data_IF_055308354048
#
_entry.id   IF_055308354048
#
_cell.length_a   1.000
_cell.length_b   1.000
_cell.length_c   1.000
_cell.angle_alpha   90.00
_cell.angle_beta   90.00
_cell.angle_gamma   90.00
#
_symmetry.space_group_name_H-M   'P 1'
#
loop_
_entity.id
_entity.type
_entity.pdbx_description
1 polymer ?
#
# COMPACT_ATOMS: atom_id res chain seq x y z
N UNK A 1 12.70 -71.86 1.16
CA UNK A 1 13.41 -70.86 2.33
C UNK A 1 14.60 -70.57 2.27
N UNK A 2 14.63 -69.34 1.90
CA UNK A 2 14.29 -68.20 2.60
C UNK A 2 14.63 -67.27 2.03
N UNK A 3 13.44 -66.29 1.21
CA UNK A 3 13.58 -65.02 0.29
C UNK A 3 14.40 -63.99 1.05
N UNK A 4 15.12 -63.31 0.69
CA UNK A 4 15.68 -61.93 1.44
C UNK A 4 15.41 -61.07 0.72
N UNK A 5 14.19 -60.06 1.17
CA UNK A 5 13.48 -58.89 0.68
C UNK A 5 14.18 -57.78 1.12
N UNK A 6 14.79 -57.16 0.38
CA UNK A 6 15.57 -56.10 0.43
C UNK A 6 14.57 -54.80 0.65
N UNK A 7 14.07 -54.08 1.72
CA UNK A 7 13.43 -53.38 2.04
C UNK A 7 14.44 -51.68 2.02
N UNK A 8 14.29 -51.11 0.38
CA UNK A 8 14.82 -49.67 0.22
C UNK A 8 13.58 -48.82 0.54
N UNK A 9 13.73 -48.28 1.95
CA UNK A 9 13.12 -47.34 2.02
C UNK A 9 13.66 -45.55 2.11
N UNK A 10 12.57 -45.51 1.05
CA UNK A 10 12.97 -44.16 0.17
C UNK A 10 12.12 -42.79 1.24
N UNK A 11 13.70 -42.50 1.85
CA UNK A 11 12.88 -41.10 2.85
C UNK A 11 12.92 -40.33 1.94
N UNK A 12 11.80 -40.15 1.84
CA UNK A 12 11.03 -38.82 1.22
C UNK A 12 10.96 -37.58 2.70
N UNK A 13 12.63 -37.02 2.47
CA UNK A 13 12.31 -35.49 3.34
C UNK A 13 11.60 -34.87 2.36
N UNK A 14 10.10 -34.80 2.69
CA UNK A 14 9.10 -33.30 2.49
C UNK A 14 9.76 -32.34 3.09
N UNK A 15 10.82 -31.73 2.36
CA UNK A 15 11.33 -30.32 3.09
C UNK A 15 9.88 -29.25 2.96
N UNK A 16 9.03 -29.45 4.01
CA UNK A 16 8.70 -28.07 4.41
C UNK A 16 9.43 -26.80 4.51
N UNK A 17 9.72 -26.15 3.17
CA UNK A 17 10.25 -24.91 3.69
C UNK A 17 8.79 -24.07 4.16
N UNK A 18 8.77 -24.81 5.57
CA UNK A 18 8.20 -23.35 6.50
C UNK A 18 8.74 -21.98 6.03
N UNK A 19 7.75 -20.88 5.22
CA UNK A 19 8.27 -19.72 5.58
C UNK A 19 8.62 -18.99 6.28
N UNK A 20 9.57 -18.37 6.82
CA UNK A 20 9.52 -17.19 7.79
C UNK A 20 8.66 -16.65 7.81
N UNK A 21 7.15 -16.63 7.89
CA UNK A 21 6.06 -15.70 7.37
C UNK A 21 5.80 -15.15 8.69
N UNK A 22 6.03 -15.18 9.69
CA UNK A 22 6.15 -14.92 11.54
C UNK A 22 6.79 -14.78 11.87
N UNK A 23 7.95 -14.24 12.61
CA UNK A 23 9.19 -14.62 13.53
C UNK A 23 8.98 -14.10 15.27
N UNK A 24 7.91 -13.39 14.91
CA UNK A 24 7.49 -12.31 16.29
C UNK A 24 5.89 -12.63 16.49
N UNK A 25 5.71 -12.58 17.81
CA UNK A 25 3.86 -12.53 18.25
C UNK A 25 3.14 -11.79 17.96
N UNK A 26 3.79 -10.36 17.68
CA UNK A 26 2.79 -9.02 17.11
C UNK A 26 2.60 -9.08 16.28
N UNK A 27 3.10 -9.85 15.38
CA UNK A 27 3.23 -9.49 13.88
C UNK A 27 1.86 -10.33 13.20
N UNK A 28 1.09 -9.53 12.16
CA UNK A 28 0.27 -9.87 10.99
C UNK A 28 0.30 -11.36 10.12
N UNK A 29 -0.43 -12.37 10.01
CA UNK A 29 0.10 -13.18 9.51
C UNK A 29 -0.37 -14.72 9.99
N UNK A 30 0.44 -15.57 9.22
CA UNK A 30 1.26 -15.70 8.26
C UNK A 30 0.65 -15.69 6.87
N UNK A 31 0.63 -14.53 6.36
CA UNK A 31 0.27 -14.10 4.99
C UNK A 31 0.91 -15.30 3.92
N UNK A 32 -0.42 -16.19 3.45
CA UNK A 32 -0.13 -16.80 2.07
C UNK A 32 -0.42 -16.61 0.58
N UNK A 33 0.21 -16.94 -0.36
CA UNK A 33 -0.38 -16.64 -1.88
C UNK A 33 -1.11 -18.43 -1.85
N UNK A 34 -2.33 -17.80 -2.47
CA UNK A 34 -3.39 -18.90 -2.55
C UNK A 34 -3.22 -20.10 -3.99
N UNK A 35 -3.61 -21.32 -3.81
CA UNK A 35 -3.41 -22.12 -5.06
C UNK A 35 -3.36 -21.34 -6.47
N UNK A 36 -2.12 -21.79 -7.34
CA UNK A 36 -1.83 -21.22 -8.55
C UNK A 36 -2.48 -19.93 -8.40
N UNK A 37 -1.24 -19.04 -7.84
CA UNK A 37 -1.44 -18.40 -7.71
C UNK A 37 -1.35 -16.73 -8.82
N UNK A 38 -2.25 -15.90 -9.11
CA UNK A 38 -2.29 -15.04 -10.51
C UNK A 38 -2.57 -13.72 -10.06
N UNK A 39 -2.46 -13.03 -10.92
CA UNK A 39 -2.83 -11.43 -10.54
C UNK A 39 -3.67 -11.12 -10.31
N UNK A 40 -4.49 -10.57 -9.62
CA UNK A 40 -6.25 -10.31 -9.65
C UNK A 40 -6.73 -8.80 -10.20
N UNK A 41 -5.99 -8.54 -10.84
CA UNK A 41 -6.05 -7.40 -11.37
C UNK A 41 -4.81 -7.26 -12.32
N UNK A 42 -5.40 -7.01 -13.76
CA UNK A 42 -4.02 -7.05 -15.18
C UNK A 42 -4.45 -6.30 -15.77
N UNK A 43 -4.00 -5.17 -16.37
CA UNK A 43 -3.88 -4.09 -17.61
C UNK A 43 -4.93 -4.47 -19.00
N UNK A 44 -6.17 -3.47 -19.27
CA UNK A 44 -6.93 -4.04 -20.18
C UNK A 44 -6.82 -2.93 -21.79
N UNK A 45 -6.32 -3.19 -22.52
CA UNK A 45 -5.95 -2.69 -23.55
C UNK A 45 -6.65 -1.92 -24.55
N UNK A 46 -8.33 -2.08 -24.43
CA UNK A 46 -9.18 -1.39 -25.17
C UNK A 46 -10.41 -0.77 -24.46
N UNK A 47 -10.21 -1.17 -22.65
CA UNK A 47 -10.92 0.20 -22.19
C UNK A 47 -10.95 1.53 -22.45
N UNK A 48 -11.88 2.22 -22.21
CA UNK A 48 -11.43 3.61 -22.75
C UNK A 48 -12.32 4.79 -22.13
N UNK A 49 -11.83 5.81 -21.57
CA UNK A 49 -12.46 6.78 -20.82
C UNK A 49 -12.02 8.29 -21.43
N UNK A 50 -13.54 9.61 -21.45
CA UNK A 50 -12.71 10.34 -22.33
C UNK A 50 -12.33 11.61 -21.17
N UNK A 51 -11.35 11.89 -20.86
CA UNK A 51 -9.75 12.44 -20.20
C UNK A 51 -10.72 13.85 -20.07
N UNK A 52 -11.05 14.30 -18.84
CA UNK A 52 -11.90 15.71 -18.91
C UNK A 52 -10.53 16.63 -19.06
N UNK A 53 -9.15 16.57 -18.90
CA UNK A 53 -8.01 17.70 -18.21
C UNK A 53 -7.20 17.65 -20.38
N UNK A 54 -7.20 16.70 -21.30
CA UNK A 54 -7.30 16.51 -22.45
C UNK A 54 -8.26 16.61 -23.78
N UNK A 55 -9.81 16.34 -23.25
CA UNK A 55 -10.66 16.25 -23.75
C UNK A 55 -10.76 15.16 -24.56
N UNK A 56 -10.09 14.35 -24.52
CA UNK A 56 -9.36 12.77 -25.63
C UNK A 56 -10.20 11.44 -25.34
N UNK A 57 -10.50 10.68 -25.92
CA UNK A 57 -10.46 9.46 -25.65
C UNK A 57 -9.05 8.65 -25.04
N UNK A 58 -8.62 8.44 -23.62
CA UNK A 58 -7.15 7.57 -23.55
C UNK A 58 -8.11 6.08 -23.00
N UNK A 59 -6.75 5.00 -23.05
CA UNK A 59 -6.77 4.00 -22.72
C UNK A 59 -6.23 4.05 -21.61
N UNK A 60 -7.24 4.44 -20.55
CA UNK A 60 -6.59 4.75 -18.99
C UNK A 60 -5.77 3.68 -18.68
N UNK A 61 -5.78 2.43 -18.49
CA UNK A 61 -5.52 0.81 -17.65
C UNK A 61 -4.92 0.38 -18.65
N UNK A 62 -3.99 0.42 -19.60
CA UNK A 62 -3.56 -0.30 -20.70
C UNK A 62 -1.89 -0.36 -20.39
N UNK A 63 -1.55 0.11 -19.86
CA UNK A 63 -0.14 -0.41 -19.06
C UNK A 63 0.22 -1.11 -18.57
N UNK A 64 -0.71 -0.59 -16.93
CA UNK A 64 -0.28 -0.79 -15.52
C UNK A 64 -1.16 -0.84 -15.32
N UNK A 65 -1.84 -2.04 -13.81
CA UNK A 65 -2.65 -1.63 -13.14
C UNK A 65 -2.21 -2.14 -11.54
N UNK A 66 -2.49 -1.75 -10.64
CA UNK A 66 -1.30 -1.91 -9.37
C UNK A 66 -1.20 -0.71 -8.34
N UNK A 67 -0.45 -0.96 -7.23
CA UNK A 67 -0.84 -0.15 -6.40
C UNK A 67 -2.46 0.05 -5.37
N UNK A 68 -3.14 -0.84 -4.83
CA UNK A 68 -4.03 -0.70 -4.43
C UNK A 68 -4.44 -0.55 -3.03
N UNK A 69 -5.65 0.49 -3.08
CA UNK A 69 -6.10 1.09 -1.67
C UNK A 69 -7.58 -0.68 -1.37
N UNK A 70 -7.88 -0.85 -0.33
CA UNK A 70 -8.94 -1.70 0.08
C UNK A 70 -9.89 -1.19 0.74
N UNK A 71 -10.74 -1.19 1.09
CA UNK A 71 -11.80 -1.03 2.21
C UNK A 71 -13.54 -2.24 1.91
N UNK A 72 -13.55 -2.14 3.20
CA UNK A 72 -15.41 -2.91 2.91
C UNK A 72 -16.40 -2.36 2.53
N UNK A 73 -17.18 -2.11 1.98
CA UNK A 73 -19.07 -1.98 1.87
C UNK A 73 -19.59 -2.52 1.71
N UNK A 74 -20.84 -3.08 2.31
CA UNK A 74 -21.90 -3.73 1.98
C UNK A 74 -21.51 -5.33 1.86
N UNK A 75 -20.32 -5.54 2.79
CA UNK A 75 -19.64 -6.76 2.76
C UNK A 75 -18.90 -7.12 1.10
N UNK A 76 -19.06 -6.29 0.74
CA UNK A 76 -18.04 -6.49 -0.48
C UNK A 76 -16.93 -5.46 -0.37
N UNK A 77 -15.66 -5.89 -0.71
CA UNK A 77 -14.55 -5.60 -1.12
C UNK A 77 -13.87 -4.52 -1.81
N UNK A 78 -14.05 -3.44 -1.95
CA UNK A 78 -14.05 -2.38 -2.73
C UNK A 78 -12.63 -2.29 -3.05
N UNK A 79 -12.21 -2.13 -4.29
CA UNK A 79 -10.23 -2.18 -4.54
C UNK A 79 -10.31 -0.95 -5.70
N UNK A 80 -9.48 0.13 -4.67
CA UNK A 80 -9.14 1.00 -5.66
C UNK A 80 -7.66 0.92 -6.51
N UNK A 81 -7.63 0.32 -7.75
CA UNK A 81 -6.35 0.01 -7.80
C UNK A 81 -5.72 1.42 -9.07
N UNK A 82 -4.68 1.76 -8.99
CA UNK A 82 -3.59 2.96 -9.24
C UNK A 82 -3.47 2.32 -11.06
N UNK A 83 -3.57 2.96 -11.84
CA UNK A 83 -3.63 2.65 -13.35
C UNK A 83 -3.15 3.63 -14.44
N UNK A 84 -2.40 3.33 -15.31
CA UNK A 84 -1.61 3.95 -16.16
C UNK A 84 -2.09 3.42 -17.60
N UNK A 85 -2.05 4.85 -18.65
CA UNK A 85 -2.18 4.77 -20.08
C UNK A 85 -1.02 4.51 -20.69
N UNK A 86 -0.57 3.65 -21.55
CA UNK A 86 0.50 2.65 -22.32
C UNK A 86 0.94 4.06 -23.22
N UNK A 87 2.04 5.46 -23.23
CA UNK A 87 2.11 6.76 -24.06
C UNK A 87 3.75 6.22 -24.27
N UNK A 88 3.61 5.97 -25.76
CA UNK A 88 5.60 5.59 -26.00
C UNK A 88 6.30 4.82 -25.88
N UNK A 89 7.40 5.09 -25.10
CA UNK A 89 8.18 4.26 -24.36
C UNK A 89 7.85 4.18 -22.84
N UNK A 90 8.44 3.07 -21.96
CA UNK A 90 8.03 2.68 -20.66
C UNK A 90 8.87 3.91 -19.82
N UNK A 91 8.44 4.75 -19.28
CA UNK A 91 9.39 5.44 -18.78
C UNK A 91 8.74 5.93 -17.26
N UNK A 92 8.52 5.10 -16.07
CA UNK A 92 8.16 5.34 -14.21
C UNK A 92 7.90 6.52 -14.22
N UNK A 93 6.78 7.22 -13.57
CA UNK A 93 6.15 8.49 -13.34
C UNK A 93 5.99 9.70 -14.51
N UNK A 94 6.23 8.88 -16.16
CA UNK A 94 6.29 9.29 -16.98
C UNK A 94 4.43 9.59 -17.44
N UNK A 95 3.72 8.84 -17.03
CA UNK A 95 2.32 8.57 -17.58
C UNK A 95 1.33 9.36 -17.02
N UNK A 96 0.14 9.06 -16.99
CA UNK A 96 -0.97 9.91 -16.09
C UNK A 96 -1.73 8.81 -15.24
N UNK A 97 -1.70 9.02 -13.85
CA UNK A 97 -2.55 7.87 -12.97
C UNK A 97 -3.68 8.41 -12.98
N UNK A 98 -4.43 7.45 -12.78
CA UNK A 98 -6.03 6.99 -12.29
C UNK A 98 -6.15 6.06 -11.42
N UNK A 99 -7.37 6.29 -10.75
CA UNK A 99 -7.79 5.26 -9.89
C UNK A 99 -9.20 4.55 -10.53
N UNK A 100 -8.60 3.27 -10.78
CA UNK A 100 -10.24 2.00 -10.80
C UNK A 100 -10.85 1.71 -9.90
N UNK A 101 -11.68 1.28 -10.00
CA UNK A 101 -12.91 0.65 -8.78
C UNK A 101 -12.47 -0.90 -9.06
N UNK A 102 -12.82 -1.53 -8.51
CA UNK A 102 -13.16 -2.99 -8.52
C UNK A 102 -14.14 -3.37 -7.46
N UNK A 103 -14.83 -4.51 -7.28
CA UNK A 103 -15.37 -5.49 -6.48
C UNK A 103 -15.46 -6.41 -6.52
N UNK A 104 -15.50 -6.94 -5.32
CA UNK A 104 -15.31 -8.33 -5.12
C UNK A 104 -16.27 -9.40 -3.63
N UNK A 105 -16.59 -9.84 -3.79
CA UNK A 105 -17.54 -10.83 -2.47
C UNK A 105 -16.74 -11.78 -1.36
N UNK A 106 -15.77 -12.54 -2.23
CA UNK A 106 -14.64 -13.59 -2.09
C UNK A 106 -13.23 -12.90 -1.99
N UNK A 107 -13.04 -12.17 -2.14
CA UNK A 107 -11.47 -11.10 -2.05
C UNK A 107 -10.43 -11.36 -3.34
N UNK A 108 -10.92 -12.35 -3.90
CA UNK A 108 -10.03 -12.95 -5.32
C UNK A 108 -10.77 -12.47 -6.66
N UNK A 109 -11.59 -12.40 -6.97
CA UNK A 109 -12.86 -12.39 -8.32
C UNK A 109 -13.14 -11.19 -8.33
N UNK A 110 -12.63 -9.80 -9.20
CA UNK A 110 -12.93 -8.64 -9.17
C UNK A 110 -13.62 -8.07 -10.59
N UNK A 111 -15.07 -7.82 -10.33
CA UNK A 111 -15.71 -6.88 -10.92
C UNK A 111 -15.79 -5.73 -11.49
N UNK A 112 -14.91 -4.99 -12.19
CA UNK A 112 -14.23 -3.80 -12.62
C UNK A 112 -15.26 -2.92 -13.33
N UNK A 113 -14.77 -1.43 -12.87
CA UNK A 113 -15.91 -0.26 -13.41
C UNK A 113 -15.20 -0.06 -15.15
N UNK A 114 -15.60 0.25 -15.91
CA UNK A 114 -14.73 0.50 -17.02
C UNK A 114 -14.38 1.88 -17.28
N UNK A 115 -14.55 2.58 -16.41
CA UNK A 115 -14.20 4.62 -16.23
C UNK A 115 -13.46 4.07 -14.82
N UNK A 116 -12.50 5.21 -14.67
CA UNK A 116 -11.53 5.24 -13.05
C UNK A 116 -12.97 6.72 -12.82
N UNK A 117 -12.79 6.52 -11.03
CA UNK A 117 -13.57 6.58 -10.55
C UNK A 117 -13.11 7.94 -9.71
N UNK A 118 -11.48 8.36 -9.83
CA UNK A 118 -10.87 9.08 -9.15
C UNK A 118 -10.06 9.72 -10.09
N UNK A 119 -9.73 10.71 -11.06
CA UNK A 119 -8.83 11.36 -11.56
C UNK A 119 -8.45 13.11 -11.54
N UNK A 120 -7.73 13.04 -11.85
CA UNK A 120 -7.26 14.77 -12.39
C UNK A 120 -8.72 15.58 -13.27
N UNK A 121 -8.88 16.35 -12.58
CA UNK A 121 -9.81 17.17 -13.68
C UNK A 121 -9.42 18.94 -13.31
N UNK A 122 -10.39 19.78 -14.31
CA UNK A 122 -10.76 20.87 -14.19
C UNK A 122 -11.09 21.57 -12.52
N UNK A 123 -10.69 20.72 -11.43
CA UNK A 123 -10.81 21.13 -10.26
C UNK A 123 -9.84 22.26 -9.90
N UNK A 124 -10.07 22.33 -7.95
CA UNK A 124 -9.27 23.44 -7.04
C UNK A 124 -8.27 22.29 -6.87
N UNK A 125 -7.25 21.34 -7.30
CA UNK A 125 -6.40 20.51 -7.40
C UNK A 125 -5.97 20.92 -8.71
N UNK A 126 -6.41 20.90 -9.82
CA UNK A 126 -5.45 20.59 -11.27
C UNK A 126 -4.28 20.97 -11.21
N UNK A 127 -3.37 22.28 -10.60
CA UNK A 127 -2.47 22.54 -10.35
C UNK A 127 -1.41 21.60 -9.83
N UNK A 128 -2.30 20.87 -9.00
CA UNK A 128 -1.27 19.43 -8.03
C UNK A 128 -1.01 18.27 -8.68
N UNK A 129 -1.98 17.88 -9.33
CA UNK A 129 -2.43 17.01 -10.17
C UNK A 129 -2.02 16.70 -11.86
N UNK A 130 -1.42 18.02 -12.69
CA UNK A 130 -1.70 17.66 -13.80
C UNK A 130 -0.09 18.09 -14.35
N UNK A 131 0.51 17.41 -15.07
CA UNK A 131 -0.02 15.93 -16.37
C UNK A 131 0.42 14.38 -15.41
N UNK A 132 0.70 14.50 -14.27
CA UNK A 132 0.84 13.07 -13.65
C UNK A 132 0.11 12.56 -13.26
N UNK A 133 -0.87 13.02 -12.44
CA UNK A 133 -2.17 12.39 -12.10
C UNK A 133 -2.26 12.16 -10.54
N UNK A 134 -2.88 10.94 -9.97
CA UNK A 134 -3.36 10.61 -9.00
C UNK A 134 -3.00 9.03 -8.42
N UNK A 135 -2.19 8.89 -7.76
CA UNK A 135 -0.86 7.91 -7.39
C UNK A 135 -1.34 7.05 -5.82
N UNK A 136 -0.99 5.66 -5.52
CA UNK A 136 -1.34 5.21 -4.94
C UNK A 136 -1.95 5.40 -3.75
N UNK A 137 -3.00 5.28 -3.83
CA UNK A 137 -4.76 5.42 -2.62
C UNK A 137 -4.11 4.13 -1.68
N UNK A 138 -4.45 5.01 -0.01
CA UNK A 138 -4.92 4.04 0.71
C UNK A 138 -6.51 4.60 1.36
N UNK A 139 -7.15 3.67 1.77
CA UNK A 139 -8.59 4.42 2.11
C UNK A 139 -9.26 4.01 3.40
N UNK A 140 -9.80 4.69 4.34
CA UNK A 140 -10.19 4.51 6.15
C UNK A 140 -11.60 4.49 5.96
N UNK A 141 -12.26 4.18 6.39
CA UNK A 141 -13.74 4.25 6.93
C UNK A 141 -13.66 4.84 8.32
N UNK A 142 -14.79 5.89 8.56
CA UNK A 142 -14.91 6.21 9.74
C UNK A 142 -15.94 6.08 10.46
N UNK A 143 -16.24 6.08 12.13
CA UNK A 143 -17.50 5.29 12.34
C UNK A 143 -18.81 6.01 12.21
N UNK A 144 -18.90 7.68 10.75
CA UNK A 144 -19.79 8.14 10.67
C UNK A 144 -20.22 7.26 9.11
N UNK A 145 -19.27 6.78 8.46
CA UNK A 145 -19.81 6.14 7.26
C UNK A 145 -18.71 6.92 6.43
N UNK A 146 -18.35 7.96 6.60
CA UNK A 146 -17.07 8.94 5.81
C UNK A 146 -15.89 7.93 5.36
N UNK A 147 -15.79 7.99 4.20
CA UNK A 147 -14.63 7.34 3.62
C UNK A 147 -13.92 8.28 3.13
N UNK A 148 -12.35 8.28 4.39
CA UNK A 148 -10.71 9.16 3.62
C UNK A 148 -10.00 8.46 2.57
N UNK A 149 -9.41 8.91 2.01
CA UNK A 149 -8.47 8.68 0.77
C UNK A 149 -7.40 9.62 1.06
N UNK A 150 -6.37 8.74 1.40
CA UNK A 150 -4.85 9.28 1.11
C UNK A 150 -4.52 9.42 -0.53
N UNK A 151 -3.68 9.83 -0.66
CA UNK A 151 -2.97 9.66 -2.52
C UNK A 151 -2.00 10.67 -2.48
N UNK A 152 -1.21 10.54 -3.17
CA UNK A 152 -0.34 11.04 -4.21
C UNK A 152 -0.58 12.50 -5.03
N UNK A 153 -0.64 14.06 -5.09
CA UNK A 153 -0.88 14.17 -6.21
C UNK A 153 0.25 14.92 -7.24
N UNK A 154 0.71 14.05 -8.29
CA UNK A 154 1.47 14.32 -9.15
C UNK A 154 1.76 15.45 -10.04
N UNK A 155 2.49 16.50 -10.21
CA UNK A 155 2.41 17.46 -11.31
C UNK A 155 3.73 17.54 -12.17
N UNK A 156 4.85 16.19 -12.28
CA UNK A 156 5.67 16.44 -12.40
C UNK A 156 6.51 17.44 -12.32
N UNK A 157 6.68 18.04 -11.17
CA UNK A 157 7.56 18.81 -9.74
C UNK A 157 7.89 18.38 -8.61
N UNK A 158 6.38 18.06 -8.01
CA UNK A 158 6.87 17.43 -6.45
C UNK A 158 4.97 16.22 -6.37
N UNK A 159 6.07 15.49 -6.15
CA UNK A 159 4.48 14.06 -5.82
C UNK A 159 4.06 14.72 -3.94
N UNK A 160 2.59 15.40 -3.84
CA UNK A 160 2.56 15.84 -2.68
C UNK A 160 1.28 14.73 -2.02
N UNK A 161 1.85 14.46 -0.86
CA UNK A 161 0.40 13.67 -0.32
C UNK A 161 -0.59 14.23 0.21
N UNK A 162 -2.10 14.20 -0.29
CA UNK A 162 -3.30 14.92 -0.03
C UNK A 162 -4.22 13.59 0.25
N UNK A 163 -5.46 14.35 0.18
CA UNK A 163 -7.03 14.14 1.15
C UNK A 163 -7.87 14.29 0.25
N UNK A 164 -8.83 13.42 0.13
CA UNK A 164 -9.98 13.09 -0.35
C UNK A 164 -10.88 12.49 0.32
N UNK A 165 -12.64 13.33 0.60
CA UNK A 165 -13.27 12.41 1.43
C UNK A 165 -14.38 12.02 0.54
N UNK A 166 -15.03 10.91 0.79
CA UNK A 166 -16.45 10.50 0.08
C UNK A 166 -17.44 9.43 0.95
N UNK A 167 -18.93 9.46 0.70
CA UNK A 167 -19.48 8.54 1.63
C UNK A 167 -20.21 7.47 0.58
N UNK A 168 -19.75 7.28 -0.33
CA UNK A 168 -20.27 6.37 -1.33
C UNK A 168 -19.53 5.84 -2.09
N UNK A 169 -18.03 5.92 -2.12
CA UNK A 169 -16.53 5.86 -3.06
C UNK A 169 -16.47 6.16 -4.44
N UNK A 170 -17.38 6.68 -4.56
CA UNK A 170 -17.41 7.58 -6.12
C UNK A 170 -17.40 8.73 -6.29
N UNK A 171 -17.96 9.58 -5.55
CA UNK A 171 -18.23 10.90 -5.32
C UNK A 171 -17.41 11.51 -4.50
N UNK A 172 -16.33 11.87 -4.94
CA UNK A 172 -15.11 12.58 -3.83
C UNK A 172 -15.17 14.25 -4.22
N UNK A 173 -14.73 14.53 -2.93
CA UNK A 173 -14.39 16.11 -2.18
C UNK A 173 -12.64 15.90 -2.07
N UNK A 174 -12.22 16.73 -2.97
CA UNK A 174 -10.76 16.82 -2.84
C UNK A 174 -10.42 17.97 -2.27
N UNK A 175 -9.64 17.81 -1.10
CA UNK A 175 -8.99 18.90 -0.22
C UNK A 175 -7.89 19.13 -0.42
N UNK A 176 -6.71 18.79 -1.12
CA UNK A 176 -5.89 18.42 -1.72
C UNK A 176 -4.18 18.62 -0.75
N UNK A 177 -3.24 18.83 -1.26
CA UNK A 177 -2.28 18.73 -0.33
C UNK A 177 -2.28 18.92 1.28
N UNK A 178 -1.94 18.07 2.10
CA UNK A 178 -2.13 18.48 3.70
C UNK A 178 -1.15 18.80 4.47
N UNK A 179 -0.35 19.39 3.87
CA UNK A 179 0.98 20.38 4.52
C UNK A 179 0.57 21.72 3.71
N UNK A 180 -0.06 21.85 2.73
CA UNK A 180 -0.30 23.31 1.92
C UNK A 180 -0.10 24.52 2.93
N UNK A 181 -0.89 24.88 3.84
CA UNK A 181 -0.68 25.95 4.93
C UNK A 181 0.05 25.53 6.12
N UNK A 182 0.81 24.61 6.65
CA UNK A 182 1.58 24.07 7.69
C UNK A 182 3.15 24.93 7.75
N UNK A 183 2.71 25.72 8.84
CA UNK A 183 3.94 27.02 8.62
C UNK A 183 4.34 27.53 7.23
N UNK A 184 3.42 28.11 6.85
CA UNK A 184 3.57 29.29 5.81
C UNK A 184 3.88 27.88 4.36
N UNK A 185 3.54 26.57 4.45
CA UNK A 185 3.92 25.71 3.70
C UNK A 185 5.05 25.27 3.30
N UNK A 186 5.97 24.94 4.72
CA UNK A 186 6.71 24.78 4.53
C UNK A 186 7.55 23.63 4.32
N UNK A 187 6.31 22.42 4.15
CA UNK A 187 6.77 21.45 3.52
C UNK A 187 6.04 21.08 1.93
N UNK A 188 5.15 21.85 1.62
CA UNK A 188 4.60 21.71 0.32
C UNK A 188 5.16 21.29 -0.55
N UNK A 189 6.26 21.75 -0.99
CA UNK A 189 7.26 21.21 -2.30
C UNK A 189 7.88 20.32 -1.21
N UNK A 190 8.12 19.84 -0.79
CA UNK A 190 8.52 18.67 -0.66
C UNK A 190 7.80 17.11 -0.67
N UNK A 191 9.07 16.14 -0.98
CA UNK A 191 8.05 14.93 -1.24
C UNK A 191 7.11 14.49 -0.33
N UNK A 192 6.10 14.16 -0.28
CA UNK A 192 4.95 13.82 0.90
C UNK A 192 4.56 12.45 -0.45
N UNK A 193 4.13 11.66 0.23
CA UNK A 193 3.10 10.12 -0.37
C UNK A 193 3.12 9.30 0.98
N UNK A 194 2.06 8.52 0.23
CA UNK A 194 2.00 7.23 1.05
C UNK A 194 1.53 7.40 2.64
N UNK A 195 0.40 8.05 2.79
CA UNK A 195 0.20 8.20 4.08
C UNK A 195 -1.27 7.10 4.60
N UNK A 196 -0.44 6.13 5.46
CA UNK A 196 -1.53 5.20 5.95
C UNK A 196 -1.98 5.54 7.67
N UNK A 197 -2.89 6.18 7.62
CA UNK A 197 -4.22 6.84 8.77
C UNK A 197 -4.44 5.11 9.47
N UNK A 198 -4.50 5.30 10.87
CA UNK A 198 -4.55 4.58 12.03
C UNK A 198 -5.76 3.95 11.87
N UNK A 199 -5.88 2.76 11.86
CA UNK A 199 -6.93 1.97 12.32
C UNK A 199 -7.11 0.90 13.11
N UNK A 200 -8.43 0.76 13.59
CA UNK A 200 -9.21 -0.45 14.62
C UNK A 200 -10.06 -0.79 13.81
N UNK A 201 -10.08 -2.10 14.34
CA UNK A 201 -11.11 -3.46 13.93
C UNK A 201 -12.22 -3.45 14.87
N UNK A 202 -13.29 -3.04 14.73
CA UNK A 202 -14.72 -3.12 14.58
C UNK A 202 -15.60 -3.35 13.85
N UNK A 203 -16.51 -4.29 14.51
CA UNK A 203 -17.55 -5.15 13.66
C UNK A 203 -17.05 -5.56 12.57
N UNK A 204 -15.98 -5.79 12.25
CA UNK A 204 -15.29 -6.71 10.93
C UNK A 204 -15.14 -5.82 9.97
N UNK A 205 -14.93 -4.38 10.72
CA UNK A 205 -13.97 -3.66 9.09
C UNK A 205 -12.76 -2.94 10.30
N UNK A 206 -12.23 -2.38 9.14
CA UNK A 206 -10.83 -1.70 9.64
C UNK A 206 -11.94 -0.09 9.71
N UNK A 207 -11.72 0.63 11.08
CA UNK A 207 -12.08 2.20 10.87
C UNK A 207 -11.21 3.15 11.43
N UNK A 208 -11.01 4.29 11.19
CA UNK A 208 -10.27 5.16 11.63
C UNK A 208 -10.10 4.72 12.75
N UNK A 209 -9.12 4.89 14.10
CA UNK A 209 -9.00 5.41 14.96
C UNK A 209 -8.66 6.00 15.76
N UNK A 210 -9.20 6.58 16.82
CA UNK A 210 -8.79 7.69 17.79
C UNK A 210 -7.56 7.07 18.71
N UNK A 211 -6.69 8.12 18.91
CA UNK A 211 -6.09 7.91 20.32
C UNK A 211 -5.46 9.24 20.61
N UNK A 212 -5.79 8.99 22.21
CA UNK A 212 -6.06 10.33 23.05
C UNK A 212 -6.85 11.89 21.92
N UNK A 213 -7.96 10.92 21.75
CA UNK A 213 -8.93 11.98 21.02
C UNK A 213 -8.39 12.76 19.68
N UNK A 214 -7.10 11.68 19.34
CA UNK A 214 -6.94 12.14 17.44
C UNK A 214 -6.36 11.09 16.57
N UNK A 215 -7.08 11.42 15.40
CA UNK A 215 -6.45 10.40 14.15
C UNK A 215 -4.93 10.33 14.34
N UNK A 216 -3.98 9.43 13.64
CA UNK A 216 -2.69 9.64 13.72
C UNK A 216 -2.21 9.18 12.11
N UNK A 217 -1.66 9.47 11.35
CA UNK A 217 -1.06 8.48 10.33
C UNK A 217 0.34 8.51 10.08
N UNK A 218 1.09 6.70 9.46
CA UNK A 218 2.16 6.99 9.46
C UNK A 218 2.43 7.37 7.89
N UNK A 219 3.58 8.47 7.32
CA UNK A 219 3.59 8.55 6.21
C UNK A 219 4.99 8.85 5.63
N UNK A 220 5.15 8.79 4.42
CA UNK A 220 6.54 9.60 3.43
C UNK A 220 7.35 7.88 2.98
N UNK A 221 8.34 8.57 2.43
CA UNK A 221 9.83 7.49 1.99
C UNK A 221 10.66 8.97 1.78
N UNK A 222 12.36 8.37 2.06
CA UNK A 222 12.24 7.18 2.38
C UNK A 222 12.47 6.62 3.74
N UNK A 223 11.96 7.58 4.38
CA UNK A 223 11.50 7.60 6.00
C UNK A 223 10.10 7.54 6.04
N UNK A 224 9.55 6.94 7.31
CA UNK A 224 8.10 7.00 7.80
C UNK A 224 8.52 7.98 8.61
N UNK A 225 7.63 9.14 8.61
CA UNK A 225 7.23 10.27 9.66
C UNK A 225 5.75 9.95 9.99
N UNK A 226 5.18 10.85 11.42
CA UNK A 226 3.88 10.68 11.93
C UNK A 226 3.23 12.00 11.53
N UNK A 227 2.04 11.97 11.35
CA UNK A 227 1.32 13.34 11.16
C UNK A 227 0.16 13.10 12.33
N UNK A 228 -0.50 14.04 12.44
CA UNK A 228 -1.57 13.59 13.78
C UNK A 228 -2.83 14.67 12.87
N UNK A 229 -4.37 14.42 13.13
CA UNK A 229 -5.51 15.24 12.47
C UNK A 229 -6.71 14.80 13.95
N UNK A 230 -7.47 16.16 14.13
CA UNK A 230 -8.83 16.01 14.66
C UNK A 230 -10.17 15.93 13.61
N UNK A 231 -10.10 15.83 12.54
CA UNK A 231 -11.25 15.81 11.43
C UNK A 231 -10.64 15.16 10.34
N UNK A 232 -9.20 14.09 10.26
CA UNK A 232 -8.84 13.62 9.06
C UNK A 232 -8.19 14.66 7.77
N UNK A 233 -9.00 15.70 7.55
CA UNK A 233 -8.80 16.43 6.77
C UNK A 233 -7.47 17.60 6.73
N UNK A 234 -6.85 18.18 8.24
CA UNK A 234 -6.40 19.08 7.95
C UNK A 234 -5.23 17.92 9.15
N UNK A 235 -4.11 18.17 8.60
CA UNK A 235 -2.72 17.57 9.38
C UNK A 235 -1.70 18.16 9.69
N UNK A 236 -1.13 17.87 10.93
CA UNK A 236 0.02 18.24 11.54
C UNK A 236 1.25 17.26 11.95
N UNK A 237 2.22 17.73 11.32
CA UNK A 237 3.63 16.95 11.03
C UNK A 237 3.61 16.64 12.55
N UNK A 238 4.28 15.75 13.08
CA UNK A 238 5.27 15.53 13.95
C UNK A 238 6.95 16.18 13.69
N UNK A 239 7.13 17.25 14.51
CA UNK A 239 8.45 17.66 14.07
C UNK A 239 9.58 17.56 15.60
N UNK A 240 10.93 17.68 14.93
CA UNK A 240 11.64 17.96 16.42
C UNK A 240 11.76 19.00 17.00
N UNK A 241 12.47 19.62 17.96
CA UNK A 241 12.53 20.95 18.84
C UNK A 241 13.56 21.34 17.40
N UNK A 242 14.56 21.22 16.74
CA UNK A 242 14.74 21.96 15.57
C UNK A 242 13.66 22.37 14.69
N UNK A 243 12.51 22.00 14.74
CA UNK A 243 11.80 21.71 13.71
C UNK A 243 11.88 21.06 12.56
N UNK A 244 12.25 19.73 12.32
CA UNK A 244 12.37 19.12 11.06
C UNK A 244 11.77 18.16 11.35
N UNK A 245 11.21 17.38 10.18
CA UNK A 245 10.15 16.43 10.27
C UNK A 245 10.99 14.89 11.30
N UNK A 246 10.21 14.71 12.43
CA UNK A 246 10.58 13.73 13.28
C UNK A 246 10.17 12.24 12.47
N UNK A 247 11.43 11.49 11.73
CA UNK A 247 11.28 10.12 11.28
C UNK A 247 11.21 9.09 12.69
N UNK A 248 9.80 8.51 12.68
CA UNK A 248 9.85 7.24 13.16
C UNK A 248 10.24 5.86 12.85
N UNK A 249 10.81 5.97 11.66
CA UNK A 249 11.00 4.54 10.78
C UNK A 249 12.30 5.15 10.14
N UNK A 250 13.48 4.52 10.41
CA UNK A 250 14.34 4.57 8.72
C UNK A 250 14.74 3.48 8.36
N UNK A 251 15.53 3.57 7.27
CA UNK A 251 16.40 2.61 6.68
C UNK A 251 17.66 2.04 7.66
N UNK A 252 17.90 1.07 7.00
CA UNK A 252 19.15 0.95 8.61
C UNK A 252 19.64 -0.11 7.97
N UNK A 253 21.03 -0.41 7.82
CA UNK A 253 22.34 -1.09 7.02
C UNK A 253 22.10 -2.39 7.66
N UNK A 254 22.33 -3.87 7.08
CA UNK A 254 21.99 -4.99 7.26
C UNK A 254 21.07 -5.51 6.89
N UNK A 255 19.98 -4.71 6.96
CA UNK A 255 18.57 -5.46 6.64
C UNK A 255 18.29 -5.54 5.15
N UNK A 256 17.08 -6.02 5.06
CA UNK A 256 15.71 -5.55 4.18
C UNK A 256 15.56 -4.38 3.42
N UNK A 257 15.66 -3.82 4.60
CA UNK A 257 15.46 -2.39 4.49
C UNK A 257 16.03 -1.28 4.81
N UNK A 258 16.90 -1.43 4.02
CA UNK A 258 18.71 -0.63 4.34
C UNK A 258 18.24 0.68 3.32
N UNK A 259 17.53 0.40 1.89
CA UNK A 259 17.42 1.84 1.04
C UNK A 259 16.49 2.59 1.31
N UNK A 260 15.11 2.01 1.65
CA UNK A 260 14.39 3.09 2.04
C UNK A 260 12.66 2.41 2.77
N UNK A 261 12.25 3.06 3.38
CA UNK A 261 11.03 2.57 4.03
C UNK A 261 10.16 3.46 3.65
N UNK A 262 9.03 3.02 3.62
CA UNK A 262 8.02 3.69 3.14
C UNK A 262 6.41 2.77 3.44
N UNK A 263 5.50 3.86 3.89
CA UNK A 263 4.34 3.56 4.89
C UNK A 263 3.60 2.51 3.52
N UNK A 264 3.07 1.15 4.12
CA UNK A 264 2.02 0.67 3.36
C UNK A 264 0.70 0.20 3.70
N UNK A 265 -0.45 -0.04 3.90
CA UNK A 265 -1.81 0.23 4.13
C UNK A 265 -2.07 0.34 5.33
N UNK A 266 -3.18 0.99 5.82
CA UNK A 266 -3.60 1.73 6.90
C UNK A 266 -3.38 0.52 8.19
N UNK A 267 -1.92 1.18 8.93
CA UNK A 267 -1.57 0.42 10.41
C UNK A 267 -3.07 0.02 11.34
N UNK A 268 -3.17 -0.92 12.15
CA UNK A 268 -4.01 -1.54 12.50
C UNK A 268 -3.74 -1.75 14.25
N UNK A 269 -4.81 -1.00 15.01
CA UNK A 269 -4.58 -1.09 16.83
C UNK A 269 -4.86 -2.83 17.11
N UNK A 270 -3.82 -2.98 17.26
CA UNK A 270 -3.92 -4.44 18.55
C UNK A 270 -3.64 -4.32 19.87
N UNK A 271 -3.98 -5.88 20.63
CA UNK A 271 -3.49 -5.52 22.31
C UNK A 271 -1.93 -5.39 22.45
N UNK A 272 -0.96 -6.17 21.15
CA UNK A 272 0.32 -5.29 22.02
C UNK A 272 0.81 -3.89 21.19
N UNK A 273 0.24 -2.94 20.81
CA UNK A 273 0.29 -1.80 19.94
C UNK A 273 -0.07 -1.32 18.86
N UNK A 274 0.04 -0.79 17.96
CA UNK A 274 0.07 -0.27 17.07
C UNK A 274 1.10 -1.30 15.63
N UNK A 275 0.28 -1.99 14.98
CA UNK A 275 1.17 -3.37 13.77
C UNK A 275 1.07 -2.25 12.23
N UNK A 276 2.45 -1.58 11.92
CA UNK A 276 2.25 -0.56 10.50
C UNK A 276 3.15 -1.74 9.18
N UNK A 277 2.10 -2.17 8.74
CA UNK A 277 2.95 -2.50 7.25
C UNK A 277 3.61 -1.64 6.54
N UNK A 278 4.65 -2.68 6.21
CA UNK A 278 5.46 -0.97 5.70
C UNK A 278 6.51 -1.82 4.08
N UNK A 279 6.53 -0.97 3.37
CA UNK A 279 7.02 -1.27 2.31
C UNK A 279 9.07 -1.26 2.29
N UNK A 280 9.80 -1.99 2.27
CA UNK A 280 10.79 -1.76 2.29
C UNK A 280 12.22 -2.36 1.35
N UNK A 281 12.66 -1.52 0.93
CA UNK A 281 13.82 -1.20 -0.63
C UNK A 281 14.99 -1.68 0.05
N UNK A 282 15.47 -2.77 -0.73
CA UNK A 282 17.10 -3.58 -0.49
C UNK A 282 18.07 -2.95 -0.94
N UNK A 283 18.79 -2.28 -0.38
CA UNK A 283 20.60 -1.81 -1.01
C UNK A 283 21.51 -2.87 -1.27
N UNK A 284 21.89 -3.56 -2.32
CA UNK A 284 22.85 -4.19 -2.32
C UNK A 284 24.01 -4.27 -2.16
N UNK A 285 24.59 -2.95 -1.65
CA UNK A 285 25.89 -2.30 -0.97
C UNK A 285 26.04 -2.27 0.40
N UNK A 286 24.98 -2.49 1.06
CA UNK A 286 24.82 -2.03 2.58
C UNK A 286 23.89 -3.35 3.14
N UNK A 287 22.63 -4.00 2.53
CA UNK A 287 21.81 -4.71 2.81
C UNK A 287 22.26 -6.19 2.87
N UNK A 288 20.20 -6.60 2.02
CA UNK A 288 20.74 -8.24 2.08
C UNK A 288 21.34 -8.59 0.85
N UNK A 289 22.40 -9.10 0.52
CA UNK A 289 23.00 -10.01 -0.59
C UNK A 289 22.14 -10.23 -0.99
N UNK A 290 21.47 -11.50 -0.84
CA UNK A 290 20.41 -12.22 -1.70
C UNK A 290 19.51 -12.16 -2.17
N UNK A 291 18.87 -10.75 -1.35
CA UNK A 291 17.28 -10.54 -2.07
C UNK A 291 18.08 -9.33 -3.20
N UNK A 292 19.03 -8.78 -3.74
CA UNK A 292 19.59 -8.25 -4.70
C UNK A 292 19.44 -6.58 -4.52
N UNK A 293 19.48 -5.81 -5.93
CA UNK A 293 19.59 -4.12 -5.61
C UNK A 293 18.27 -3.99 -6.11
N UNK A 294 17.33 -2.94 -5.08
CA UNK A 294 16.71 -2.14 -5.49
C UNK A 294 15.20 -2.91 -5.01
N UNK A 295 15.49 -3.86 -4.75
CA UNK A 295 14.13 -4.42 -4.48
C UNK A 295 13.10 -4.55 -3.51
N UNK A 296 11.41 -4.43 -3.91
CA UNK A 296 10.75 -3.76 -3.02
C UNK A 296 10.10 -4.80 -2.20
N UNK A 297 10.31 -5.32 -1.19
CA UNK A 297 9.56 -6.07 0.00
C UNK A 297 8.82 -5.65 1.14
N UNK A 298 8.05 -6.56 1.56
CA UNK A 298 7.28 -6.19 3.22
C UNK A 298 8.04 -6.57 4.46
N UNK A 299 7.90 -5.13 5.07
CA UNK A 299 8.11 -5.26 6.25
C UNK A 299 6.66 -5.19 7.48
N UNK A 300 7.53 -5.23 9.05
CA UNK A 300 5.89 -5.04 9.66
C UNK A 300 7.18 -4.48 11.26
N UNK A 301 6.28 -3.20 11.68
CA UNK A 301 7.02 -2.35 12.80
C UNK A 301 5.82 -2.02 13.84
N UNK A 302 6.32 -2.40 15.27
CA UNK A 302 5.09 -2.32 16.01
C UNK A 302 5.48 -1.16 16.81
N UNK A 303 4.29 -0.31 16.90
CA UNK A 303 4.40 1.20 17.81
C UNK A 303 3.37 1.26 18.97
N UNK A 304 3.85 1.63 20.05
CA UNK A 304 3.01 2.02 21.11
C UNK A 304 2.11 2.61 20.88
N UNK A 305 1.32 2.42 21.46
CA UNK A 305 -0.50 2.49 21.41
C UNK A 305 -0.64 4.25 21.97
N UNK A 306 0.29 4.01 23.20
CA UNK A 306 -0.47 5.60 24.11
C UNK A 306 0.83 6.43 23.07
N UNK A 307 1.79 5.94 22.92
CA UNK A 307 3.32 6.93 22.16
C UNK A 307 3.26 6.34 20.94
N UNK A 308 2.73 7.21 20.05
CA UNK A 308 2.50 6.17 18.15
C UNK A 308 3.83 6.82 17.56
N UNK A 309 4.48 7.34 18.53
CA UNK A 309 6.11 7.89 17.37
C UNK A 309 6.89 6.69 18.15
N UNK A 310 6.52 5.86 19.17
CA UNK A 310 7.76 4.98 19.96
C UNK A 310 7.36 4.02 19.29
N UNK A 311 8.98 3.41 18.47
CA UNK A 311 9.36 2.40 18.14
C UNK A 311 9.16 1.38 19.42
N UNK A 312 8.61 0.36 19.29
CA UNK A 312 8.58 -0.99 20.22
C UNK A 312 10.11 -1.99 19.50
N UNK A 313 9.56 -2.57 18.19
CA UNK A 313 9.94 -3.89 17.53
C UNK A 313 9.64 -3.14 16.16
N UNK A 314 10.58 -4.39 15.48
CA UNK A 314 10.47 -4.40 13.77
C UNK A 314 10.38 -5.35 13.58
N UNK A 315 10.44 -6.40 12.50
CA UNK A 315 10.24 -7.50 11.81
C UNK A 315 12.30 -7.59 11.13
N UNK A 316 13.20 -8.28 11.11
CA UNK A 316 13.94 -8.76 10.75
C UNK A 316 14.10 -9.63 9.85
N UNK A 317 13.74 -9.69 9.06
CA UNK A 317 13.08 -10.64 7.58
C UNK A 317 11.90 -9.88 7.18
N UNK A 318 11.84 -9.95 5.77
CA UNK A 318 10.80 -9.68 5.05
C UNK A 318 9.86 -10.94 5.52
N UNK A 319 8.44 -10.56 5.71
CA UNK A 319 7.44 -11.11 5.53
C UNK A 319 6.65 -11.94 4.17
N UNK A 320 6.99 -10.42 3.21
CA UNK A 320 6.66 -10.90 1.95
C UNK A 320 7.91 -10.63 0.62
N UNK A 321 8.05 -11.33 -0.33
CA UNK A 321 8.78 -10.22 -0.97
C UNK A 321 8.49 -11.16 -2.53
N UNK A 322 9.36 -10.36 -3.48
CA UNK A 322 9.05 -11.23 -4.84
C UNK A 322 9.10 -12.68 -5.33
N UNK A 323 8.25 -13.84 -5.74
CA UNK A 323 8.76 -15.20 -5.66
C UNK A 323 8.47 -15.32 -7.01
N UNK A 324 7.07 -14.91 -7.43
CA UNK A 324 6.37 -15.06 -8.45
C UNK A 324 6.88 -14.36 -9.73
N UNK A 325 6.11 -14.91 -11.27
CA UNK A 325 7.05 -14.32 -12.31
C UNK A 325 6.41 -12.86 -12.35
N UNK A 326 5.09 -12.53 -12.08
CA UNK A 326 4.66 -11.38 -12.21
C UNK A 326 5.18 -10.64 -11.09
N UNK A 327 5.54 -11.16 -9.91
CA UNK A 327 6.06 -10.05 -8.62
C UNK A 327 7.22 -9.51 -9.04
N UNK A 328 8.21 -10.46 -9.50
CA UNK A 328 9.71 -10.20 -10.37
C UNK A 328 10.07 -9.45 -11.25
N UNK A 329 9.11 -9.07 -12.30
CA UNK A 329 9.44 -7.95 -13.65
C UNK A 329 7.94 -7.65 -13.82
N UNK A 330 8.33 -6.13 -14.57
CA UNK A 330 6.99 -5.60 -14.97
C UNK A 330 7.44 -4.24 -15.82
N UNK A 331 6.75 -3.31 -14.98
CA UNK A 331 7.58 -1.81 -16.11
C UNK A 331 8.53 -1.73 -14.41
N UNK A 332 8.49 -2.45 -13.44
CA UNK A 332 9.54 -2.13 -12.29
C UNK A 332 10.71 -3.60 -12.44
N UNK A 333 11.81 -3.76 -13.38
CA UNK A 333 12.48 -4.55 -13.21
C UNK A 333 12.71 -5.71 -12.29
N UNK A 334 13.40 -5.12 -11.16
CA UNK A 334 13.89 -5.32 -10.13
C UNK A 334 12.88 -5.88 -9.21
N UNK A 335 11.85 -6.30 -9.57
CA UNK A 335 10.55 -6.62 -9.10
C UNK A 335 9.84 -5.84 -7.70
N UNK A 336 9.10 -6.02 -7.25
CA UNK A 336 8.14 -5.31 -6.33
C UNK A 336 7.12 -6.31 -5.53
N UNK A 337 6.82 -6.37 -4.35
CA UNK A 337 5.58 -6.70 -3.59
C UNK A 337 4.91 -5.18 -2.88
N UNK A 338 4.74 -4.56 -3.58
CA UNK A 338 4.55 -3.19 -3.31
C UNK A 338 2.89 -3.57 -1.97
N UNK A 339 3.03 -3.30 -0.89
CA UNK A 339 1.66 -3.46 -0.02
C UNK A 339 1.13 -2.39 0.23
N UNK A 340 -0.40 -2.64 0.32
CA UNK A 340 -0.74 -1.04 0.05
C UNK A 340 -2.46 -1.28 0.22
N UNK A 341 -3.11 -2.44 0.00
CA UNK A 341 -4.58 -2.38 0.81
C UNK A 341 -4.64 -3.69 1.65
N UNK A 342 -5.36 -3.23 2.76
CA UNK A 342 -5.52 -4.38 3.78
C UNK A 342 -7.37 -4.37 4.14
N UNK A 343 -7.55 -5.40 4.36
CA UNK A 343 -9.18 -5.72 4.70
C UNK A 343 -9.31 -6.96 5.95
N UNK A 344 -10.15 -6.76 6.27
CA UNK A 344 -10.88 -7.79 7.21
C UNK A 344 -12.06 -8.14 6.57
N UNK A 345 -12.10 -9.47 6.25
CA UNK A 345 -13.60 -10.11 5.83
C UNK A 345 -13.78 -11.81 6.05
N UNK A 346 -14.35 -11.76 6.73
CA UNK A 346 -15.20 -13.66 7.26
C UNK A 346 -13.81 -14.10 7.88
N UNK A 347 -13.21 -13.50 8.86
CA UNK A 347 -11.93 -14.20 9.42
C UNK A 347 -11.02 -14.35 8.96
N UNK A 348 -10.74 -13.44 7.83
CA UNK A 348 -9.45 -13.53 6.97
C UNK A 348 -8.98 -11.92 6.89
N UNK A 349 -7.82 -12.06 6.51
CA UNK A 349 -7.34 -10.84 6.55
C UNK A 349 -7.26 -10.91 5.22
N UNK A 350 -7.39 -9.81 4.26
CA UNK A 350 -6.96 -10.07 2.97
C UNK A 350 -5.64 -8.87 2.24
N UNK A 351 -4.59 -8.99 1.78
CA UNK A 351 -3.58 -8.31 1.49
C UNK A 351 -3.33 -7.81 0.60
N UNK A 352 -3.29 -7.04 -0.09
CA UNK A 352 -3.50 -6.55 -1.74
C UNK A 352 -2.61 -5.65 -1.89
N UNK A 353 -1.67 -5.74 -2.66
CA UNK A 353 -0.25 -5.25 -2.73
C UNK A 353 0.25 -4.74 -4.88
N UNK A 354 1.15 -4.16 -4.85
CA UNK A 354 1.42 -3.56 -6.27
C UNK A 354 2.64 -4.71 -7.21
N UNK A 355 2.56 -5.29 -8.50
CA UNK A 355 3.65 -6.20 -8.26
C UNK A 355 4.42 -5.91 -9.67
N UNK A 356 5.50 -5.94 -9.58
CA UNK A 356 5.84 -4.84 -10.76
C UNK A 356 5.87 -3.73 -11.02
N UNK A 357 5.16 -3.04 -10.36
CA UNK A 357 4.43 -1.60 -10.82
C UNK A 357 3.43 -1.91 -12.37
N UNK A 358 3.26 -2.92 -12.39
CA UNK A 358 2.22 -3.68 -13.40
C UNK A 358 0.81 -3.93 -12.77
N UNK A 359 0.72 -4.91 -11.90
CA UNK A 359 -0.23 -5.66 -11.56
C UNK A 359 -0.45 -5.76 -10.14
N UNK A 360 -2.07 -6.04 -10.03
CA UNK A 360 -1.85 -6.48 -8.29
C UNK A 360 -2.39 -7.65 -8.21
N UNK A 361 -1.47 -8.56 -6.97
CA UNK A 361 -1.79 -9.25 -6.63
C UNK A 361 -2.75 -9.44 -5.02
N UNK A 362 -2.76 -10.74 -4.53
CA UNK A 362 -3.13 -10.99 -2.98
C UNK A 362 -2.43 -12.11 -2.34
N UNK A 363 -2.58 -11.68 -0.81
CA UNK A 363 -1.96 -12.49 -0.08
C UNK A 363 -3.42 -12.53 1.13
N UNK A 364 -3.08 -13.80 1.62
CA UNK A 364 -4.42 -14.09 2.75
C UNK A 364 -3.85 -14.74 4.31
N UNK A 365 -4.29 -14.30 5.11
CA UNK A 365 -4.25 -14.86 6.37
C UNK A 365 -5.37 -15.32 7.45
N UNK A 366 -5.58 -16.54 7.23
CA UNK A 366 -7.40 -16.61 8.60
C UNK A 366 -6.08 -17.37 9.86
N UNK A 367 -7.12 -16.78 10.93
CA UNK A 367 -6.62 -17.04 11.72
C UNK A 367 -7.44 -18.71 12.36
N UNK A 368 -6.36 -19.73 12.62
CA UNK A 368 -7.17 -20.69 12.93
C UNK A 368 -7.78 -21.33 14.29
#
# INVERSE_FOLDING_TARGET
MLRQITFIASLILTVSSSVFAQEKPWMMGPFTRGIDPKPIIEPITNTSFKDPMTGKKVKWESMATFNPAAVIKNDTIQLFYRAEEKLGEQEIGGHTSRLGLATSVDGINFDRKKQPVFYPDHDNQKEFEWTGGTEDPRIVETEDGTYVLTYTQWNREYPRLAVATSRDLKNWTKYGPIFKTWKDGKYHNLETKSGAIVTELKDGKLIAAKIHGKYWMYYGVPHIWLASSTDLINWEPVETHEGNLAPVLSPRPGYFDSWLVEAGPPPVVTEDGIVVLYNAGNSNAIGVKELGNRIYTGGQALFDLEEPWKLKDRSEHPFIKPELPFEKSGQYVDGTTFIEGLVFKKDTWFLYYGTADSRVGVVTWTDK
#
